data_IF_492796628027
#
_entry.id   IF_492796628027
#
_cell.length_a   1.000
_cell.length_b   1.000
_cell.length_c   1.000
_cell.angle_alpha   90.00
_cell.angle_beta   90.00
_cell.angle_gamma   90.00
#
_symmetry.space_group_name_H-M   'P 1'
#
loop_
_entity.id
_entity.type
_entity.pdbx_description
1 polymer ?
#
# COMPACT_ATOMS: atom_id res chain seq x y z
N UNK A 1 5.65 4.82 -18.00
CA UNK A 1 5.04 3.48 -16.66
C UNK A 1 4.79 4.84 -15.95
N UNK A 2 3.78 4.71 -15.03
CA UNK A 2 3.25 5.77 -14.08
C UNK A 2 3.06 4.80 -12.90
N UNK A 3 3.25 5.93 -11.73
CA UNK A 3 3.51 5.22 -10.08
C UNK A 3 1.75 5.67 -9.68
N UNK A 4 1.88 4.71 -9.10
CA UNK A 4 0.42 4.99 -8.08
C UNK A 4 0.45 4.29 -6.42
N UNK A 5 -0.72 4.75 -5.80
CA UNK A 5 -0.90 3.96 -4.46
C UNK A 5 -2.04 3.48 -4.79
N UNK A 6 -2.17 2.26 -3.81
CA UNK A 6 -3.31 1.31 -3.94
C UNK A 6 -4.49 2.18 -2.57
N UNK A 7 -5.03 2.66 -3.28
CA UNK A 7 -6.35 3.47 -2.87
C UNK A 7 -7.38 2.66 -1.69
N UNK A 8 -7.78 1.24 -2.54
CA UNK A 8 -8.57 0.26 -1.84
C UNK A 8 -8.09 -1.31 -3.02
N UNK A 9 -8.57 -2.47 -2.22
CA UNK A 9 -8.06 -3.62 -3.56
C UNK A 9 -9.45 -4.53 -2.84
N UNK A 10 -10.14 -5.42 -3.16
CA UNK A 10 -10.83 -6.42 -2.49
C UNK A 10 -10.33 -7.47 -2.92
N UNK A 11 -9.38 -8.73 -2.13
CA UNK A 11 -8.88 -9.66 -3.27
C UNK A 11 -9.81 -10.61 -3.18
N UNK A 12 -11.04 -10.39 -2.78
CA UNK A 12 -11.89 -11.80 -2.55
C UNK A 12 -12.87 -11.73 -4.27
N UNK A 13 -12.89 -10.58 -4.62
CA UNK A 13 -13.58 -9.81 -5.85
C UNK A 13 -12.59 -9.75 -6.65
N UNK A 14 -11.02 -9.78 -6.58
CA UNK A 14 -10.02 -9.19 -7.58
C UNK A 14 -10.30 -7.95 -8.10
N UNK A 15 -10.42 -6.79 -7.50
CA UNK A 15 -9.91 -5.59 -8.30
C UNK A 15 -10.36 -4.32 -7.24
N UNK A 16 -9.88 -3.66 -7.51
CA UNK A 16 -9.59 -2.22 -6.57
C UNK A 16 -9.45 -1.00 -7.66
N UNK A 17 -8.92 -0.12 -6.74
CA UNK A 17 -8.49 1.29 -7.60
C UNK A 17 -7.10 1.89 -7.11
N UNK A 18 -6.43 2.74 -7.76
CA UNK A 18 -4.97 3.20 -7.83
C UNK A 18 -5.28 4.35 -7.91
N UNK A 19 -4.32 5.15 -7.22
CA UNK A 19 -4.52 6.72 -7.16
C UNK A 19 -3.01 7.09 -7.79
N UNK A 20 -2.84 8.05 -8.88
CA UNK A 20 -2.31 7.97 -9.97
C UNK A 20 -1.60 9.73 -8.77
N UNK A 21 0.44 8.91 -9.06
CA UNK A 21 0.75 9.38 -8.28
C UNK A 21 1.00 11.26 -8.46
N UNK A 22 0.65 11.52 -9.93
CA UNK A 22 1.09 12.75 -10.52
C UNK A 22 -0.29 13.37 -10.22
N UNK A 23 -1.30 12.92 -11.34
CA UNK A 23 -2.86 12.77 -11.72
C UNK A 23 -3.47 13.29 -10.34
N UNK A 24 -3.07 12.48 -9.60
CA UNK A 24 -4.40 12.16 -8.16
C UNK A 24 -5.40 11.80 -8.69
N UNK A 25 -5.87 10.92 -9.88
CA UNK A 25 -7.31 10.44 -10.62
C UNK A 25 -7.25 9.29 -10.08
N UNK A 26 -8.59 8.40 -9.54
CA UNK A 26 -8.32 6.74 -9.28
C UNK A 26 -8.53 6.36 -10.53
N UNK A 27 -7.52 5.17 -10.96
CA UNK A 27 -7.65 4.48 -12.14
C UNK A 27 -8.23 2.50 -11.43
N UNK A 28 -9.11 2.31 -12.02
CA UNK A 28 -9.66 0.64 -11.94
C UNK A 28 -8.63 0.50 -11.91
N UNK A 29 -8.60 -0.70 -11.07
CA UNK A 29 -7.42 -1.92 -11.36
C UNK A 29 -8.17 -3.22 -11.20
N UNK A 30 -7.02 -4.37 -11.84
CA UNK A 30 -8.18 -5.74 -11.67
C UNK A 30 -6.57 -6.77 -11.76
N UNK A 31 -6.78 -7.01 -11.09
CA UNK A 31 -6.01 -8.71 -10.31
C UNK A 31 -5.26 -9.43 -11.39
N UNK A 32 -6.23 -9.66 -12.40
CA UNK A 32 -5.70 -10.10 -13.95
C UNK A 32 -4.21 -9.28 -14.39
N UNK A 33 -4.32 -8.72 -14.27
CA UNK A 33 -3.24 -7.50 -14.53
C UNK A 33 -2.00 -7.16 -13.57
N UNK A 34 -1.97 -7.42 -12.05
CA UNK A 34 -1.14 -7.65 -11.13
C UNK A 34 0.35 -8.94 -12.06
N UNK A 35 1.17 -8.76 -11.74
CA UNK A 35 2.57 -8.99 -12.33
C UNK A 35 2.75 -9.49 -11.27
N UNK A 36 2.75 -10.37 -10.35
CA UNK A 36 3.09 -10.82 -8.92
C UNK A 36 2.75 -12.25 -8.76
N UNK A 37 3.90 -13.08 -8.52
CA UNK A 37 3.38 -14.22 -8.12
C UNK A 37 2.98 -14.88 -7.11
N UNK A 38 2.26 -16.11 -6.90
CA UNK A 38 0.77 -16.45 -6.00
C UNK A 38 -0.10 -15.79 -5.99
N UNK A 39 -1.34 -15.72 -4.87
CA UNK A 39 -2.00 -14.77 -4.49
C UNK A 39 -2.09 -13.53 -4.51
N UNK A 40 -2.50 -12.94 -5.91
CA UNK A 40 -2.58 -11.88 -6.33
C UNK A 40 -3.19 -11.09 -5.76
N UNK A 41 -3.02 -10.20 -4.79
CA UNK A 41 -3.63 -9.26 -4.17
C UNK A 41 -2.82 -7.90 -3.24
N UNK A 42 -3.69 -6.97 -3.33
CA UNK A 42 -3.08 -5.47 -3.13
C UNK A 42 -3.12 -5.20 -1.79
N UNK A 43 -2.46 -4.56 -0.97
CA UNK A 43 -2.97 -3.31 0.61
C UNK A 43 -3.48 -2.20 0.19
N UNK A 44 -3.99 -1.29 1.03
CA UNK A 44 -3.82 0.32 1.04
C UNK A 44 -2.85 0.96 0.95
N UNK A 45 -2.40 1.66 0.60
CA UNK A 45 -1.13 2.08 0.35
C UNK A 45 0.05 1.50 -0.06
N UNK A 46 -0.15 0.58 -0.52
CA UNK A 46 0.77 -0.20 -1.62
C UNK A 46 1.41 0.45 -2.81
N UNK A 47 2.99 0.39 -3.08
CA UNK A 47 3.41 1.24 -3.88
C UNK A 47 3.31 0.61 -4.96
N UNK A 48 2.70 0.63 -6.71
CA UNK A 48 2.88 0.30 -7.63
C UNK A 48 3.29 0.77 -8.98
N UNK A 49 3.71 0.56 -9.84
CA UNK A 49 4.01 0.87 -11.49
C UNK A 49 2.87 0.42 -12.11
N UNK A 50 2.39 0.95 -12.89
CA UNK A 50 1.55 0.67 -13.76
C UNK A 50 1.60 1.44 -15.86
N UNK A 51 0.88 0.66 -16.01
CA UNK A 51 0.71 1.72 -17.53
C UNK A 51 -1.03 1.76 -17.69
N UNK A 52 -1.11 2.94 -18.56
CA UNK A 52 -2.80 3.20 -18.89
C UNK A 52 -3.00 2.02 -19.91
N UNK A 53 -4.25 1.32 -20.09
CA UNK A 53 -4.37 0.77 -21.30
C UNK A 53 -6.15 0.73 -21.19
N UNK A 54 -6.23 -0.15 -22.07
CA UNK A 54 -7.94 -0.54 -21.96
C UNK A 54 -8.42 -1.76 -21.71
N UNK A 55 -9.22 -1.83 -20.97
CA UNK A 55 -9.59 -3.17 -20.73
C UNK A 55 -9.76 -4.31 -22.09
N UNK A 56 -9.61 -5.71 -21.82
CA UNK A 56 -9.39 -6.66 -22.80
C UNK A 56 -11.23 -7.23 -22.92
N UNK A 57 -11.74 -7.24 -23.85
CA UNK A 57 -13.25 -8.12 -23.94
C UNK A 57 -14.50 -6.68 -23.95
N UNK A 58 -15.03 -6.86 -23.09
CA UNK A 58 -16.58 -6.36 -23.35
C UNK A 58 -16.32 -4.45 -22.36
N UNK A 59 -14.80 -4.51 -21.57
CA UNK A 59 -15.08 -3.28 -20.83
C UNK A 59 -13.96 -2.26 -21.13
N UNK A 60 -14.05 -1.75 -22.50
CA UNK A 60 -13.47 -0.29 -23.65
C UNK A 60 -12.79 0.53 -22.52
N UNK A 61 -13.41 0.85 -20.98
CA UNK A 61 -12.95 1.40 -19.88
C UNK A 61 -11.67 1.94 -19.81
N UNK A 62 -11.03 2.69 -19.28
CA UNK A 62 -9.67 2.71 -19.40
C UNK A 62 -8.76 2.16 -17.76
N UNK A 63 -7.91 1.40 -17.63
CA UNK A 63 -7.85 0.71 -16.28
C UNK A 63 -6.11 0.31 -16.53
N UNK A 64 -5.94 0.71 -15.19
CA UNK A 64 -4.36 -0.04 -14.95
C UNK A 64 -3.85 -1.60 -15.73
N UNK A 65 -3.12 -1.39 -16.48
CA UNK A 65 -2.27 -2.55 -17.11
C UNK A 65 -0.85 -2.71 -16.93
N UNK A 66 -0.72 -4.21 -17.00
CA UNK A 66 0.64 -4.28 -16.61
C UNK A 66 1.25 -3.86 -15.15
N UNK A 67 0.76 -3.82 -13.99
CA UNK A 67 0.82 -3.47 -12.51
C UNK A 67 1.38 -4.20 -11.90
N UNK A 68 2.48 -3.36 -11.32
CA UNK A 68 3.91 -4.13 -11.14
C UNK A 68 4.02 -3.70 -9.11
N UNK A 69 4.51 -4.70 -8.32
CA UNK A 69 4.61 -3.79 -7.19
C UNK A 69 5.82 -3.53 -6.95
N UNK A 70 6.31 -1.99 -6.84
CA UNK A 70 7.33 -1.45 -6.32
C UNK A 70 7.70 -1.92 -4.56
N UNK A 71 6.44 -1.39 -3.97
CA UNK A 71 7.06 -1.64 -2.24
C UNK A 71 5.35 -1.93 -1.98
N UNK A 72 5.06 -3.33 -1.19
CA UNK A 72 3.66 -3.46 -0.47
C UNK A 72 4.15 -3.82 0.72
N UNK A 73 2.65 -3.89 2.06
CA UNK A 73 2.80 -4.19 3.07
C UNK A 73 3.13 -5.70 3.36
N UNK A 74 2.98 -6.23 1.96
CA UNK A 74 3.53 -7.88 2.60
C UNK A 74 4.90 -7.82 2.49
N UNK A 75 5.75 -6.89 1.66
CA UNK A 75 7.17 -7.27 1.36
C UNK A 75 7.61 -6.73 3.07
N UNK A 76 7.08 -5.16 3.24
CA UNK A 76 7.13 -4.75 4.33
C UNK A 76 7.39 -5.90 5.69
N UNK A 77 6.34 -6.54 6.10
CA UNK A 77 5.99 -7.40 7.25
C UNK A 77 6.62 -8.69 6.77
N UNK A 78 7.28 -9.13 5.64
CA UNK A 78 7.91 -10.42 5.28
C UNK A 78 9.71 -10.34 5.49
N UNK A 79 10.01 -8.61 5.69
CA UNK A 79 11.01 -8.72 6.00
C UNK A 79 11.14 -8.41 7.76
N UNK A 80 10.11 -7.60 8.33
CA UNK A 80 10.28 -7.38 9.95
C UNK A 80 9.65 -9.04 10.43
N UNK A 81 9.26 -9.91 9.85
CA UNK A 81 8.87 -11.24 10.35
C UNK A 81 10.09 -11.79 10.39
N UNK A 82 11.65 -11.57 9.98
CA UNK A 82 13.08 -12.15 10.55
C UNK A 82 13.45 -11.91 11.30
N UNK A 83 12.86 -10.44 11.59
CA UNK A 83 13.63 -10.29 13.50
C UNK A 83 12.35 -10.46 14.40
N UNK A 84 10.90 -11.17 14.06
CA UNK A 84 9.76 -11.78 15.05
C UNK A 84 9.28 -10.14 15.21
N UNK A 85 9.42 -9.26 14.52
CA UNK A 85 8.36 -7.98 14.20
C UNK A 85 7.25 -8.82 13.56
N UNK A 86 5.83 -7.90 14.10
CA UNK A 86 4.78 -7.58 13.16
C UNK A 86 4.10 -6.69 12.97
N UNK A 87 3.64 -5.87 11.96
CA UNK A 87 2.67 -4.93 12.15
C UNK A 87 1.39 -4.77 12.66
N UNK A 88 0.94 -3.81 13.39
CA UNK A 88 -0.38 -3.59 13.40
C UNK A 88 -0.91 -2.43 13.24
N UNK A 89 -1.73 -2.34 12.32
CA UNK A 89 -3.00 -1.33 11.71
C UNK A 89 -3.64 -0.84 13.06
N UNK A 90 -3.62 0.60 13.38
CA UNK A 90 -4.68 1.09 13.94
C UNK A 90 -5.41 2.34 13.18
N UNK A 91 -7.10 2.13 12.81
CA UNK A 91 -7.61 3.35 13.05
C UNK A 91 -8.45 4.49 13.88
N UNK A 92 -7.84 5.39 13.58
CA UNK A 92 -8.38 6.75 14.46
C UNK A 92 -9.63 6.33 14.99
N UNK A 93 -10.08 6.39 16.28
CA UNK A 93 -11.01 7.00 17.02
C UNK A 93 -11.16 7.69 17.52
N UNK A 94 -10.82 8.86 16.88
CA UNK A 94 -11.44 10.16 17.04
C UNK A 94 -9.92 11.05 18.35
N UNK A 95 -9.53 10.11 18.86
CA UNK A 95 -8.59 10.48 20.30
C UNK A 95 -7.29 10.30 20.27
N UNK A 96 -6.67 9.96 18.76
CA UNK A 96 -5.61 10.37 18.66
C UNK A 96 -4.61 11.28 18.45
N UNK A 97 -4.64 12.57 19.06
CA UNK A 97 -4.50 14.02 19.14
C UNK A 97 -2.90 13.89 17.53
N UNK A 98 -2.27 13.19 17.44
CA UNK A 98 -1.30 13.18 16.39
C UNK A 98 -1.92 12.62 15.25
N UNK A 99 -2.59 11.53 14.90
CA UNK A 99 -2.79 11.48 14.39
C UNK A 99 -3.68 12.14 13.04
N UNK A 100 -4.72 12.90 13.97
CA UNK A 100 -5.58 14.09 13.66
C UNK A 100 -4.71 15.21 12.89
N UNK A 101 -3.88 15.36 13.53
CA UNK A 101 -2.89 16.76 13.24
C UNK A 101 -2.09 16.28 12.25
N UNK A 102 -1.76 15.07 11.32
CA UNK A 102 -1.26 14.80 10.53
C UNK A 102 -2.11 14.18 9.59
N UNK A 103 -3.72 14.27 9.67
CA UNK A 103 -4.27 14.08 8.90
C UNK A 103 -5.03 12.72 8.25
N UNK A 104 -4.34 11.70 9.35
CA UNK A 104 -4.55 10.51 9.01
C UNK A 104 -5.46 9.52 9.35
N UNK A 105 -6.23 8.88 8.42
CA UNK A 105 -7.33 8.08 9.06
C UNK A 105 -6.99 7.24 9.79
N UNK A 106 -6.01 6.30 9.46
CA UNK A 106 -4.93 4.78 9.53
C UNK A 106 -3.78 5.51 10.36
N UNK A 107 -3.17 4.86 11.04
CA UNK A 107 -1.86 4.55 11.41
C UNK A 107 -1.32 3.32 11.43
N UNK A 108 0.72 2.53 11.41
CA UNK A 108 0.80 1.62 11.38
C UNK A 108 2.08 1.91 12.70
N UNK A 109 2.13 0.62 13.48
CA UNK A 109 3.17 0.69 13.85
C UNK A 109 3.93 -0.91 14.46
N UNK A 110 4.62 -1.18 14.94
CA UNK A 110 5.64 -2.46 14.82
C UNK A 110 5.60 -2.63 16.48
N UNK A 111 5.59 -4.22 16.29
CA UNK A 111 5.19 -4.58 17.41
C UNK A 111 6.38 -5.99 17.43
N UNK A 112 6.85 -6.48 18.91
CA UNK A 112 6.85 -7.98 18.85
C UNK A 112 6.12 -9.19 19.13
N UNK A 113 6.59 -9.76 19.13
CA UNK A 113 5.70 -11.70 19.32
C UNK A 113 4.90 -11.96 20.54
N UNK A 114 4.83 -10.50 21.37
CA UNK A 114 4.14 -9.92 22.71
C UNK A 114 3.39 -9.50 22.47
N UNK A 115 3.14 -8.81 21.58
CA UNK A 115 2.07 -7.31 21.09
C UNK A 115 2.45 -6.10 21.40
N UNK A 116 4.23 -6.02 22.06
CA UNK A 116 4.56 -4.89 22.71
C UNK A 116 5.14 -4.15 21.63
N UNK A 117 4.96 -2.95 21.51
CA UNK A 117 5.13 -1.88 20.75
C UNK A 117 6.59 -1.37 20.66
N UNK A 118 7.46 -1.51 19.77
CA UNK A 118 8.75 -1.09 19.35
C UNK A 118 8.94 -0.14 18.62
N UNK A 119 8.19 0.03 17.62
CA UNK A 119 8.26 1.47 17.02
C UNK A 119 6.76 2.11 16.43
N UNK A 120 6.58 3.07 15.94
CA UNK A 120 5.28 3.84 16.20
C UNK A 120 4.50 3.81 16.73
N UNK A 121 4.59 3.86 18.39
CA UNK A 121 3.98 4.66 19.43
C UNK A 121 2.54 5.29 19.14
N UNK A 122 2.40 6.63 18.87
CA UNK A 122 2.01 7.49 18.09
C UNK A 122 1.23 6.85 16.89
N UNK A 123 1.67 5.81 16.15
CA UNK A 123 1.09 5.60 14.81
C UNK A 123 2.22 6.05 14.09
N UNK A 124 2.26 5.59 12.79
CA UNK A 124 3.47 6.12 11.62
C UNK A 124 2.46 5.98 10.04
N UNK A 125 2.95 6.65 9.36
CA UNK A 125 2.68 6.61 8.16
C UNK A 125 3.35 5.12 7.07
N UNK A 126 2.60 4.94 6.19
CA UNK A 126 3.12 3.87 5.40
C UNK A 126 4.74 3.97 4.96
N UNK A 127 4.56 5.15 4.97
CA UNK A 127 6.60 5.63 3.90
C UNK A 127 7.57 5.34 5.32
N UNK A 128 7.05 6.09 6.07
CA UNK A 128 7.81 5.25 7.69
C UNK A 128 7.93 4.20 8.46
N UNK A 129 6.93 3.36 8.29
CA UNK A 129 6.98 2.11 8.41
C UNK A 129 8.21 1.01 6.93
N UNK A 130 7.74 1.58 6.11
CA UNK A 130 8.54 1.61 4.80
C UNK A 130 10.51 1.70 5.53
N UNK A 131 10.25 2.62 5.63
CA UNK A 131 11.62 3.30 6.02
C UNK A 131 12.53 2.58 7.78
N UNK A 132 11.26 1.92 8.39
CA UNK A 132 11.86 1.78 9.79
C UNK A 132 12.11 -0.20 9.06
N UNK A 133 11.61 -0.77 8.62
CA UNK A 133 11.54 -2.13 7.56
C UNK A 133 13.00 -2.13 6.61
N UNK A 134 13.97 -0.75 6.42
CA UNK A 134 15.28 -0.78 5.60
C UNK A 134 14.59 -0.65 4.05
N UNK A 135 13.28 -0.10 3.49
CA UNK A 135 13.38 0.34 2.40
C UNK A 135 13.38 1.12 1.75
N UNK A 136 13.89 1.43 0.82
CA UNK A 136 14.75 2.16 0.10
C UNK A 136 13.51 3.04 -0.55
N UNK A 137 12.88 4.30 -0.08
CA UNK A 137 11.26 4.62 -0.88
C UNK A 137 12.45 5.56 -1.75
N UNK A 138 12.79 5.22 -3.16
CA UNK A 138 13.29 6.38 -4.15
C UNK A 138 12.13 7.05 -4.33
N UNK A 139 11.71 8.56 -3.82
CA UNK A 139 11.05 9.53 -4.26
C UNK A 139 11.74 10.08 -5.44
N UNK A 140 11.30 9.80 -6.42
CA UNK A 140 11.42 10.30 -7.85
C UNK A 140 11.43 11.73 -7.77
N UNK A 141 12.41 12.43 -7.17
CA UNK A 141 11.94 14.05 -7.13
C UNK A 141 11.62 14.47 -8.47
N UNK A 142 10.44 15.03 -8.79
CA UNK A 142 10.37 15.65 -9.87
C UNK A 142 11.60 16.47 -10.54
#
# INVERSE_FOLDING_TARGET
MRNATVKWFNAQKGYGFLTDSETKEDVFCHCSQLQMDGFKSLHEDDMVEYELGTGAGKDSREQAVNVKPILTMKMIEDSLKEDNLHVKEYRSSKDTAVMNTLGLDKGYMVVDENDVIVAGENGMTFLDLATYANFEIVEKSA
#
